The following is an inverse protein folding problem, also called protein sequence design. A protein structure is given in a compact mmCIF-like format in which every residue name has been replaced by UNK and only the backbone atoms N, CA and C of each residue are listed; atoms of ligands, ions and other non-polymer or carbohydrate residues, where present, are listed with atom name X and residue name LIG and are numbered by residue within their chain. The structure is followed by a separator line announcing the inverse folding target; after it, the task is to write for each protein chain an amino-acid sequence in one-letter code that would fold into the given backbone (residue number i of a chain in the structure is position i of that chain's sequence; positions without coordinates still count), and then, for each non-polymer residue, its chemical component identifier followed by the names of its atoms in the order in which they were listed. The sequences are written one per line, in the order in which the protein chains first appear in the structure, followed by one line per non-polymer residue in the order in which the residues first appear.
data_IF_997657033906
#
_entry.id   IF_997657033906
#
_cell.length_a   1.000
_cell.length_b   1.000
_cell.length_c   1.000
_cell.angle_alpha   90.00
_cell.angle_beta   90.00
_cell.angle_gamma   90.00
#
_symmetry.space_group_name_H-M   'P 1'
#
loop_
_entity.id
_entity.type
_entity.pdbx_description
1 polymer ?
#
# COMPACT_ATOMS: atom_id res chain seq x y z
N UNK A 1 7.51 0.80 -1.65
CA UNK A 1 8.61 0.19 -1.93
C UNK A 1 9.24 0.14 -3.89
N UNK A 2 8.17 -0.67 -4.42
CA UNK A 2 8.78 -0.71 -5.56
C UNK A 2 8.75 0.98 -6.48
N UNK A 3 8.10 2.37 -6.30
CA UNK A 3 8.44 3.41 -6.47
C UNK A 3 8.71 4.63 -6.13
N UNK A 4 9.62 3.82 -4.83
CA UNK A 4 10.03 4.81 -3.50
C UNK A 4 11.60 4.95 -3.85
N UNK A 5 12.08 6.43 -4.04
CA UNK A 5 13.46 6.62 -3.98
C UNK A 5 14.19 6.52 -2.51
N UNK A 6 15.33 5.54 -2.24
CA UNK A 6 15.85 5.34 -1.04
C UNK A 6 16.74 6.71 -0.47
N UNK A 7 16.16 6.88 0.64
CA UNK A 7 16.94 7.96 1.71
C UNK A 7 18.32 8.16 2.10
N UNK A 8 18.48 6.64 2.95
CA UNK A 8 19.51 6.57 3.04
C UNK A 8 19.48 5.04 3.30
N UNK A 9 21.16 4.14 3.38
CA UNK A 9 21.21 2.80 3.36
C UNK A 9 21.14 1.94 4.61
N UNK A 10 19.77 1.58 5.18
CA UNK A 10 19.52 1.06 5.83
C UNK A 10 18.78 -0.26 5.44
N UNK A 11 18.07 -1.01 6.58
CA UNK A 11 17.02 -1.87 6.31
C UNK A 11 15.71 -2.28 5.24
N UNK A 12 15.21 -0.49 5.33
CA UNK A 12 14.51 -0.29 4.32
C UNK A 12 14.46 0.06 3.00
N UNK A 13 16.11 0.47 2.82
CA UNK A 13 16.74 0.42 1.88
C UNK A 13 16.88 -0.92 0.75
N UNK A 14 16.62 -1.71 1.28
CA UNK A 14 17.42 -3.15 0.73
C UNK A 14 15.26 -3.43 0.05
N UNK A 15 14.91 -3.30 0.97
CA UNK A 15 13.37 -3.62 0.49
C UNK A 15 13.23 -2.63 -0.71
N UNK A 16 13.55 -1.13 -0.79
CA UNK A 16 13.36 -0.54 -1.76
C UNK A 16 14.11 -1.23 -3.13
N UNK A 17 15.40 -1.39 -3.14
CA UNK A 17 16.43 -1.86 -3.91
C UNK A 17 16.38 -2.73 -4.22
N UNK A 18 15.59 -4.08 -3.91
CA UNK A 18 15.10 -5.61 -4.38
C UNK A 18 13.66 -5.32 -4.84
N UNK A 19 13.02 -4.58 -4.50
CA UNK A 19 11.16 -4.85 -4.75
C UNK A 19 11.28 -4.26 -6.46
N UNK A 20 10.85 -4.62 -7.29
CA UNK A 20 10.37 -4.53 -8.80
C UNK A 20 9.25 -4.38 -8.97
N UNK A 21 8.99 -3.12 -10.36
CA UNK A 21 7.38 -3.06 -10.35
C UNK A 21 6.96 -4.24 -10.95
N UNK A 22 7.69 -5.36 -11.29
CA UNK A 22 7.02 -6.58 -11.88
C UNK A 22 6.38 -7.51 -9.97
N UNK A 23 7.36 -7.77 -9.13
CA UNK A 23 6.92 -8.26 -8.31
C UNK A 23 5.66 -7.52 -7.15
N UNK A 24 5.70 -5.79 -7.46
CA UNK A 24 4.23 -5.40 -7.02
C UNK A 24 3.08 -6.07 -8.32
N UNK A 25 3.03 -6.03 -9.21
CA UNK A 25 2.19 -6.16 -10.42
C UNK A 25 1.75 -7.48 -9.90
N UNK A 26 2.66 -8.68 -9.88
CA UNK A 26 2.67 -10.06 -9.20
C UNK A 26 1.11 -9.98 -7.88
N UNK A 27 1.90 -9.10 -6.84
CA UNK A 27 1.45 -9.48 -5.68
C UNK A 27 0.13 -8.69 -5.68
N UNK A 28 -0.28 -7.35 -6.50
CA UNK A 28 -1.17 -6.83 -7.13
C UNK A 28 -3.00 -7.73 -7.27
N UNK A 29 -2.35 -8.69 -8.39
CA UNK A 29 -2.97 -9.59 -8.90
C UNK A 29 -3.45 -10.66 -7.83
N UNK A 30 -2.02 -11.04 -7.42
CA UNK A 30 -2.80 -12.51 -6.84
C UNK A 30 -3.59 -11.83 -5.38
N UNK A 31 -3.32 -10.68 -5.13
CA UNK A 31 -4.41 -9.94 -3.77
C UNK A 31 -5.63 -9.69 -3.57
N UNK A 32 -5.83 -8.98 -5.72
CA UNK A 32 -7.24 -8.84 -6.14
C UNK A 32 -7.79 -9.59 -6.05
N UNK A 33 -7.32 -10.67 -6.18
CA UNK A 33 -8.27 -12.46 -6.06
C UNK A 33 -8.11 -12.83 -5.01
N UNK A 34 -7.77 -13.10 -4.36
CA UNK A 34 -8.15 -12.80 -2.76
C UNK A 34 -9.32 -12.30 -2.26
N UNK A 35 -9.13 -10.53 -2.50
CA UNK A 35 -10.18 -9.12 -2.10
C UNK A 35 -11.36 -10.19 -2.96
N UNK A 36 -11.32 -10.44 -3.87
CA UNK A 36 -12.57 -10.84 -4.71
C UNK A 36 -13.15 -12.00 -4.12
N UNK A 37 -12.44 -12.99 -4.28
CA UNK A 37 -12.89 -14.50 -3.51
C UNK A 37 -13.37 -14.33 -2.17
N UNK A 38 -12.87 -12.91 -1.15
CA UNK A 38 -13.45 -13.11 0.32
C UNK A 38 -14.53 -12.68 0.49
N UNK A 39 -14.50 -10.69 -0.21
CA UNK A 39 -15.65 -9.87 0.12
C UNK A 39 -16.28 -9.55 -1.48
N UNK A 40 -15.99 -10.25 -2.45
CA UNK A 40 -16.44 -9.62 -3.75
C UNK A 40 -15.85 -8.25 -4.32
N UNK A 41 -17.13 -7.20 -5.06
CA UNK A 41 -16.81 -6.16 -5.11
C UNK A 41 -16.22 -4.86 -4.23
N UNK A 42 -16.46 -5.29 -2.89
CA UNK A 42 -16.54 -4.45 -1.51
C UNK A 42 -14.48 -5.04 -1.40
N UNK A 43 -14.24 -6.34 -1.51
CA UNK A 43 -12.71 -6.34 -1.33
C UNK A 43 -11.77 -6.27 -2.35
N UNK A 44 -12.36 -6.02 -3.62
CA UNK A 44 -11.98 -5.02 -4.84
C UNK A 44 -11.71 -3.55 -4.36
N UNK A 45 -13.03 -2.72 -3.64
CA UNK A 45 -13.30 -1.64 -3.52
C UNK A 45 -12.42 -0.88 -2.41
N UNK A 46 -11.90 -1.92 -1.24
CA UNK A 46 -10.76 -2.02 -0.30
C UNK A 46 -9.77 -2.03 -0.76
N UNK A 47 -9.18 -2.69 -1.52
CA UNK A 47 -7.89 -2.50 -2.06
C UNK A 47 -7.52 -1.85 -2.91
N UNK A 48 -8.25 -1.06 -3.85
CA UNK A 48 -7.83 0.67 -4.11
C UNK A 48 -7.86 1.34 -3.33
N UNK A 49 -8.93 1.63 -2.12
CA UNK A 49 -8.72 2.52 -1.39
C UNK A 49 -7.21 2.20 -0.51
N UNK A 50 -6.84 0.98 -0.58
CA UNK A 50 -5.56 0.57 0.51
C UNK A 50 -4.08 0.86 -0.26
N UNK A 51 -4.63 1.02 -1.54
CA UNK A 51 -3.46 1.40 -2.65
C UNK A 51 -3.36 3.12 -2.88
N UNK A 52 -4.50 3.46 -2.52
CA UNK A 52 -4.48 4.51 -2.97
C UNK A 52 -3.70 5.29 -1.68
N UNK A 53 -4.17 4.69 -0.38
CA UNK A 53 -3.81 5.69 0.30
C UNK A 53 -2.10 5.70 0.53
N UNK A 54 -1.71 4.18 0.13
CA UNK A 54 0.02 3.83 0.29
C UNK A 54 0.57 4.87 -0.63
N UNK A 55 -0.21 5.64 -2.34
CA UNK A 55 0.45 5.85 -3.22
C UNK A 55 0.44 7.25 -2.62
N UNK A 56 -0.62 7.91 -1.38
CA UNK A 56 -0.55 9.47 -1.16
C UNK A 56 0.45 9.53 -0.29
N UNK A 57 0.89 8.74 0.76
CA UNK A 57 1.97 8.54 1.90
C UNK A 57 3.29 8.24 1.09
N UNK A 58 3.56 7.74 -0.24
CA UNK A 58 4.81 7.80 -0.96
C UNK A 58 4.75 8.93 -1.44
N UNK A 59 3.99 9.75 -2.04
CA UNK A 59 4.15 11.04 -2.66
C UNK A 59 4.62 12.12 -1.49
N UNK A 60 3.29 12.09 -0.20
CA UNK A 60 4.06 12.84 1.07
C UNK A 60 5.31 13.03 1.33
N UNK A 61 6.38 11.52 1.57
CA UNK A 61 7.37 10.59 1.89
C UNK A 61 8.55 11.32 0.87
N UNK A 62 8.25 11.41 -0.62
CA UNK A 62 8.86 12.12 -1.66
C UNK A 62 9.09 13.72 -1.45
N UNK A 63 7.63 14.15 -0.96
CA UNK A 63 7.92 15.43 -1.10
C UNK A 63 8.62 16.20 0.06
N UNK A 64 8.35 15.44 1.38
CA UNK A 64 8.32 16.33 2.54
C UNK A 64 10.32 15.63 3.05
N UNK A 65 10.40 14.68 2.45
CA UNK A 65 11.89 13.63 3.14
C UNK A 65 12.67 13.48 2.16
N UNK A 66 12.58 13.66 0.93
CA UNK A 66 12.92 13.43 -0.14
C UNK A 66 13.33 11.53 -0.82
N UNK A 67 12.21 11.38 -0.03
CA UNK A 67 12.46 9.64 -0.61
C UNK A 67 11.65 8.90 0.72
N UNK A 68 12.11 7.72 0.44
CA UNK A 68 11.55 6.66 1.44
C UNK A 68 12.35 5.99 2.55
N UNK A 69 11.88 5.76 3.64
CA UNK A 69 12.68 5.04 4.62
C UNK A 69 11.88 3.76 5.14
N UNK A 70 12.29 2.96 5.92
CA UNK A 70 11.94 1.18 6.59
C UNK A 70 10.14 1.67 7.37
N UNK A 71 10.86 2.82 7.92
CA UNK A 71 9.53 3.55 8.58
C UNK A 71 8.33 3.87 8.00
N UNK A 72 8.52 4.60 6.70
CA UNK A 72 7.34 5.26 5.61
C UNK A 72 6.86 3.94 5.13
N UNK A 73 7.94 2.60 4.87
CA UNK A 73 6.96 1.94 4.32
C UNK A 73 6.19 0.82 5.37
N UNK A 74 6.80 0.48 6.37
CA UNK A 74 5.82 -0.27 7.88
C UNK A 74 4.73 1.18 8.03
N UNK A 75 4.76 2.89 7.73
CA UNK A 75 3.52 3.30 8.11
C UNK A 75 2.68 3.10 6.60
N UNK A 76 3.26 3.31 5.88
CA UNK A 76 2.51 2.94 4.31
C UNK A 76 1.41 2.00 4.78
N UNK A 77 2.05 0.50 5.53
CA UNK A 77 1.00 -0.67 5.22
C UNK A 77 0.11 -0.38 6.59
N UNK A 78 0.46 -0.10 7.71
CA UNK A 78 -0.52 0.00 8.35
C UNK A 78 -1.44 1.11 7.86
N UNK A 79 -1.35 2.54 7.69
CA UNK A 79 -2.55 3.40 6.38
C UNK A 79 -3.17 2.31 5.63
N UNK A 80 -2.22 2.12 4.50
CA UNK A 80 -3.30 1.22 3.56
C UNK A 80 -4.38 0.34 4.54
N UNK A 81 -3.76 -0.13 5.33
CA UNK A 81 -5.04 -1.69 6.41
C UNK A 81 -6.01 -0.46 7.08
N UNK A 82 -5.26 0.48 7.59
CA UNK A 82 -6.65 1.49 8.18
C UNK A 82 -7.29 1.76 6.78
N UNK A 83 -7.51 2.55 6.31
CA UNK A 83 -8.38 3.25 4.67
C UNK A 83 -9.11 1.80 4.37
N UNK A 84 -8.37 0.96 4.36
CA UNK A 84 -9.59 -0.25 4.04
C UNK A 84 -10.32 -0.92 4.61
N UNK A 85 -9.88 -1.02 5.77
CA UNK A 85 -11.19 -0.93 7.36
C UNK A 85 -12.00 -0.53 7.67
N UNK A 86 -11.96 0.86 7.19
CA UNK A 86 -12.47 2.50 7.63
C UNK A 86 -13.55 2.43 6.31
N UNK A 87 -12.90 1.70 4.98
CA UNK A 87 -13.85 1.95 3.81
C UNK A 87 -14.87 0.41 4.13
N UNK A 88 -14.71 -0.87 4.50
CA UNK A 88 -15.13 -2.12 4.71
C UNK A 88 -16.27 -1.74 5.45
N UNK A 89 -15.99 -1.18 6.99
CA UNK A 89 -16.17 -0.96 7.91
C UNK A 89 -17.49 0.18 7.57
N UNK A 90 -17.20 1.31 6.79
CA UNK A 90 -18.33 2.90 6.82
C UNK A 90 -19.47 1.79 5.81
N UNK A 91 -18.40 1.05 4.97
CA UNK A 91 -19.84 0.36 3.72
C UNK A 91 -20.75 -0.48 4.78
N UNK A 92 -20.23 -1.43 5.51
CA UNK A 92 -21.32 -2.27 6.82
C UNK A 92 -22.06 -1.22 7.22
N UNK A 93 -22.02 -0.25 7.73
CA UNK A 93 -22.67 0.26 8.74
C UNK A 93 -23.69 1.82 7.04
N UNK A 94 -23.65 1.49 6.63
CA UNK A 94 -24.42 2.09 5.27
C UNK A 94 -25.70 1.30 4.73
N UNK A 95 -25.59 -0.38 5.00
CA UNK A 95 -26.76 -1.23 4.51
C UNK A 95 -27.46 -1.14 5.69
#
# INVERSE_FOLDING_TARGET
AAFGKKLYEGFGAMTVDNTKISDFAAGLVFTGVICYLALGLNGIGALIVSQSAGLLVLNTANRHFGGVSGDIVGASNEIGRLAALMFIGGYVWMQ
#
